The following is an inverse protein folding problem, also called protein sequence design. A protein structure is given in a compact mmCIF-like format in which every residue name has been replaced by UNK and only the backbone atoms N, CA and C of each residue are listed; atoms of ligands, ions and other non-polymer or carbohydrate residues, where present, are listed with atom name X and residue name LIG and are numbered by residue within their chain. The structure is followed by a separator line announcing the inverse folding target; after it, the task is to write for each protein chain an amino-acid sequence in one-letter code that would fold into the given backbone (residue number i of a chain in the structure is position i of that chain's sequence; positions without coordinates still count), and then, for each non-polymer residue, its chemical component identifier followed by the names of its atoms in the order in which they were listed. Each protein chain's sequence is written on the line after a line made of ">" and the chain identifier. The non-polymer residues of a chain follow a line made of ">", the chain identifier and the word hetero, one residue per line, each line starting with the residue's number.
data_IF_644318801363
#
_entry.id   IF_644318801363
#
_cell.length_a   1.000
_cell.length_b   1.000
_cell.length_c   1.000
_cell.angle_alpha   90.00
_cell.angle_beta   90.00
_cell.angle_gamma   90.00
#
_symmetry.space_group_name_H-M   'P 1'
#
loop_
_entity.id
_entity.type
_entity.pdbx_description
1 polymer ?
#
# COMPACT_ATOMS: atom_id res chain seq x y z
N UNK A 1 -39.98 30.40 -7.75
CA UNK A 1 -39.07 29.72 -6.75
C UNK A 1 -37.59 29.65 -6.95
N UNK A 2 -37.18 28.86 -8.04
CA UNK A 2 -35.32 29.08 -8.62
C UNK A 2 -35.31 30.17 -8.74
N UNK A 3 -35.81 31.05 -9.36
CA UNK A 3 -35.75 32.38 -9.91
C UNK A 3 -35.35 33.17 -9.05
N UNK A 4 -36.23 33.62 -7.85
CA UNK A 4 -36.41 33.98 -6.51
C UNK A 4 -34.93 33.21 -5.74
N UNK A 5 -34.62 32.53 -5.75
CA UNK A 5 -33.38 31.75 -5.26
C UNK A 5 -32.23 32.75 -5.63
N UNK A 6 -32.17 32.55 -7.10
CA UNK A 6 -31.47 32.83 -7.96
C UNK A 6 -31.08 34.25 -7.77
N UNK A 7 -32.26 35.30 -8.21
CA UNK A 7 -31.94 36.70 -7.69
C UNK A 7 -31.31 37.09 -6.08
N UNK A 8 -32.10 36.45 -5.17
CA UNK A 8 -31.04 36.39 -3.84
C UNK A 8 -29.44 36.12 -3.87
N UNK A 9 -29.14 35.35 -4.72
CA UNK A 9 -27.68 34.74 -4.42
C UNK A 9 -26.78 35.86 -5.31
N UNK A 10 -27.60 36.19 -6.30
CA UNK A 10 -26.70 36.97 -7.22
C UNK A 10 -26.89 38.78 -6.44
N UNK A 11 -27.87 38.48 -5.90
CA UNK A 11 -28.48 40.54 -5.36
C UNK A 11 -28.36 41.29 -6.63
N UNK A 12 -27.61 41.97 -5.84
CA UNK A 12 -27.24 43.54 -7.40
C UNK A 12 -27.16 42.95 -8.95
N UNK A 13 -26.16 41.62 -9.06
CA UNK A 13 -25.72 41.21 -9.91
C UNK A 13 -26.64 40.33 -11.81
N UNK A 14 -26.94 40.99 -12.31
CA UNK A 14 -27.84 40.08 -13.18
C UNK A 14 -27.55 38.36 -12.90
N UNK A 15 -28.82 38.13 -13.27
CA UNK A 15 -28.87 36.65 -13.07
C UNK A 15 -27.92 35.77 -14.48
N UNK A 16 -27.31 35.29 -14.68
CA UNK A 16 -26.46 34.49 -16.00
C UNK A 16 -27.80 34.17 -16.83
N UNK A 17 -27.08 34.04 -18.02
CA UNK A 17 -28.57 33.24 -19.05
C UNK A 17 -28.27 31.68 -18.99
N UNK A 18 -29.08 30.56 -18.90
CA UNK A 18 -29.12 29.74 -18.95
C UNK A 18 -29.86 28.96 -19.88
N UNK A 19 -29.87 27.49 -20.24
CA UNK A 19 -30.92 26.65 -21.18
C UNK A 19 -31.87 26.27 -19.88
N UNK A 20 -33.27 27.23 -20.23
CA UNK A 20 -34.36 26.22 -19.39
C UNK A 20 -35.00 25.47 -19.92
N UNK A 21 -34.54 24.45 -19.41
CA UNK A 21 -34.63 22.53 -19.85
C UNK A 21 -34.97 21.93 -18.46
N UNK A 22 -36.61 20.77 -18.38
CA UNK A 22 -36.61 20.48 -17.30
C UNK A 22 -35.76 19.95 -15.92
N UNK A 23 -34.26 19.31 -16.87
CA UNK A 23 -33.32 18.68 -15.81
C UNK A 23 -32.67 19.76 -15.20
N UNK A 24 -32.47 20.68 -15.88
CA UNK A 24 -31.52 22.30 -15.17
C UNK A 24 -32.55 23.05 -14.15
N UNK A 25 -33.65 23.18 -14.22
CA UNK A 25 -34.54 23.40 -13.26
C UNK A 25 -34.44 22.51 -12.61
N UNK A 26 -34.85 21.05 -12.26
CA UNK A 26 -34.63 20.18 -11.03
C UNK A 26 -33.35 20.37 -10.35
N UNK A 27 -32.40 20.65 -11.24
CA UNK A 27 -30.94 20.35 -10.71
C UNK A 27 -30.98 22.00 -9.77
N UNK A 28 -31.39 23.07 -10.64
CA UNK A 28 -31.39 24.56 -9.68
C UNK A 28 -32.50 24.65 -8.38
N UNK A 29 -33.78 24.26 -8.13
CA UNK A 29 -34.65 23.80 -7.56
C UNK A 29 -33.91 22.74 -6.22
N UNK A 30 -33.41 21.90 -6.86
CA UNK A 30 -32.53 20.64 -5.17
C UNK A 30 -31.41 21.70 -4.63
N UNK A 31 -30.91 22.61 -5.48
CA UNK A 31 -29.59 23.40 -5.02
C UNK A 31 -30.11 24.22 -4.37
N UNK A 32 -31.50 25.00 -4.65
CA UNK A 32 -31.89 25.82 -3.61
C UNK A 32 -32.61 25.14 -2.31
N UNK A 33 -33.33 24.29 -2.48
CA UNK A 33 -33.77 23.67 -1.18
C UNK A 33 -32.35 22.86 -0.54
N UNK A 34 -31.32 22.86 -1.06
CA UNK A 34 -30.03 22.46 -0.04
C UNK A 34 -29.27 23.62 0.26
N UNK A 35 -29.28 24.49 -0.51
CA UNK A 35 -29.01 25.69 0.59
C UNK A 35 -29.61 26.34 1.57
N UNK A 36 -30.67 26.69 1.25
CA UNK A 36 -31.67 27.35 2.28
C UNK A 36 -31.40 26.35 3.42
N UNK A 37 -31.72 25.19 3.45
CA UNK A 37 -31.33 24.26 4.71
C UNK A 37 -30.41 24.42 4.75
N UNK A 38 -29.24 24.35 4.23
CA UNK A 38 -27.96 24.60 5.06
C UNK A 38 -27.56 25.75 5.70
N UNK A 39 -28.40 27.03 5.00
CA UNK A 39 -28.26 28.51 5.48
C UNK A 39 -28.71 28.59 6.74
N UNK A 40 -30.46 27.93 6.67
CA UNK A 40 -31.36 27.74 8.20
C UNK A 40 -30.23 27.34 9.20
N UNK A 41 -29.33 26.07 9.03
CA UNK A 41 -28.66 25.14 10.01
C UNK A 41 -27.37 26.48 10.13
N UNK A 42 -27.01 26.92 8.98
CA UNK A 42 -26.03 27.79 9.79
C UNK A 42 -26.06 29.30 10.35
N UNK A 43 -27.72 29.68 10.46
CA UNK A 43 -28.22 30.70 11.09
C UNK A 43 -28.38 30.34 12.51
N UNK A 44 -28.68 28.74 12.96
CA UNK A 44 -29.37 28.18 14.01
C UNK A 44 -28.17 27.76 14.90
N UNK A 45 -26.86 27.21 14.39
CA UNK A 45 -25.06 27.57 14.58
C UNK A 45 -24.49 29.08 15.12
N UNK A 46 -24.84 29.50 14.35
CA UNK A 46 -24.60 31.30 14.71
C UNK A 46 -25.23 31.39 16.09
N UNK A 47 -26.37 31.32 15.95
CA UNK A 47 -27.09 31.34 17.41
C UNK A 47 -27.05 31.04 18.51
N UNK A 48 -26.85 29.52 18.22
CA UNK A 48 -26.25 28.58 19.44
C UNK A 48 -24.76 29.34 19.60
N UNK A 49 -24.10 29.90 18.84
CA UNK A 49 -22.99 29.95 19.33
C UNK A 49 -23.14 31.02 19.93
N UNK A 50 -23.65 32.26 19.70
CA UNK A 50 -23.69 33.51 20.45
C UNK A 50 -24.28 33.36 22.15
N UNK A 51 -25.45 32.45 22.17
CA UNK A 51 -26.19 31.86 23.47
C UNK A 51 -25.04 31.38 24.12
N UNK A 52 -24.07 30.40 23.91
CA UNK A 52 -23.08 30.13 24.67
C UNK A 52 -21.89 30.79 24.83
N UNK A 53 -21.92 32.10 24.02
CA UNK A 53 -20.39 33.32 24.37
C UNK A 53 -21.02 34.01 25.65
N UNK A 54 -22.15 34.24 25.53
CA UNK A 54 -23.23 34.95 26.75
C UNK A 54 -23.55 34.29 28.13
N UNK A 55 -23.47 33.16 27.89
CA UNK A 55 -23.21 31.81 29.21
C UNK A 55 -22.04 31.92 29.86
N UNK A 56 -21.44 31.85 28.71
CA UNK A 56 -19.59 31.75 28.78
C UNK A 56 -19.14 32.91 30.31
N UNK A 57 -19.75 34.19 28.90
CA UNK A 57 -19.49 34.88 30.19
C UNK A 57 -19.91 35.91 31.24
N UNK A 58 -21.28 35.48 31.68
CA UNK A 58 -21.87 35.15 32.78
C UNK A 58 -21.68 34.78 33.78
N UNK A 59 -21.13 33.25 33.39
CA UNK A 59 -20.28 32.14 34.22
C UNK A 59 -18.69 32.82 34.63
N UNK A 60 -18.48 33.41 33.88
CA UNK A 60 -17.14 34.19 34.15
C UNK A 60 -17.21 35.33 35.24
N UNK A 61 -18.21 36.22 34.75
CA UNK A 61 -18.03 37.58 35.64
C UNK A 61 -18.91 36.80 37.28
N UNK A 62 -19.67 35.82 37.21
CA UNK A 62 -20.28 35.22 38.53
C UNK A 62 -19.25 34.47 39.38
N UNK A 63 -17.92 33.94 38.65
CA UNK A 63 -17.17 33.15 39.13
C UNK A 63 -15.99 34.60 39.59
N UNK A 64 -16.04 35.64 38.70
CA UNK A 64 -15.11 36.55 39.39
C UNK A 64 -15.54 37.01 40.30
N UNK A 65 -16.82 37.52 40.67
CA UNK A 65 -17.37 38.00 41.78
C UNK A 65 -17.43 37.17 42.83
N UNK A 66 -17.72 35.68 42.86
CA UNK A 66 -17.56 34.88 43.66
C UNK A 66 -16.32 34.98 44.72
N UNK A 67 -15.19 34.86 43.59
CA UNK A 67 -13.76 34.77 44.26
C UNK A 67 -13.09 36.46 44.71
N UNK A 68 -13.56 37.44 44.62
CA UNK A 68 -13.65 38.33 44.68
C UNK A 68 -14.48 38.49 45.97
N UNK A 69 -15.20 37.92 46.45
CA UNK A 69 -16.03 37.74 47.43
C UNK A 69 -15.13 37.21 48.47
N UNK A 70 -14.54 36.05 48.34
CA UNK A 70 -14.05 34.50 49.03
C UNK A 70 -12.88 35.13 49.55
N UNK A 71 -11.63 35.62 49.07
CA UNK A 71 -10.73 35.84 48.61
C UNK A 71 -9.85 37.48 48.90
N UNK A 72 -11.08 38.13 49.16
CA UNK A 72 -11.11 40.07 49.29
C UNK A 72 -9.65 40.81 47.99
N UNK A 73 -8.81 40.99 48.28
CA UNK A 73 -7.85 41.76 47.58
C UNK A 73 -7.14 41.50 47.45
N UNK A 74 -6.56 40.15 47.83
CA UNK A 74 -5.73 39.22 47.50
C UNK A 74 -5.00 38.88 46.41
N UNK A 75 -5.78 39.12 45.10
CA UNK A 75 -5.22 39.01 44.10
C UNK A 75 -4.01 40.52 43.65
N UNK A 76 -4.10 41.13 44.17
CA UNK A 76 -3.63 42.26 44.13
C UNK A 76 -2.28 42.45 45.28
N UNK A 77 -2.16 41.68 46.06
CA UNK A 77 -1.14 41.70 47.45
C UNK A 77 -0.27 40.61 47.14
N UNK A 78 0.31 39.61 46.25
CA UNK A 78 0.58 38.77 45.68
C UNK A 78 1.99 39.35 45.65
N UNK A 79 3.15 39.15 45.60
CA UNK A 79 4.30 39.20 45.27
C UNK A 79 4.61 39.40 43.49
N UNK A 80 5.50 40.03 42.99
CA UNK A 80 5.96 38.62 41.21
C UNK A 80 5.72 37.88 41.40
N UNK A 81 6.58 37.43 42.22
CA UNK A 81 7.17 35.64 42.67
C UNK A 81 6.20 35.27 42.93
N UNK A 82 5.02 35.27 43.65
CA UNK A 82 3.66 34.78 44.28
C UNK A 82 2.90 34.68 42.98
N UNK A 83 2.57 35.68 41.86
CA UNK A 83 2.00 35.43 41.18
C UNK A 83 2.02 34.75 40.17
N UNK A 84 4.06 34.84 39.69
CA UNK A 84 4.45 34.04 38.67
C UNK A 84 4.21 32.08 38.80
N UNK A 85 4.30 31.83 40.22
CA UNK A 85 4.12 30.99 40.88
C UNK A 85 2.69 29.99 40.36
N UNK A 86 1.38 31.07 40.68
CA UNK A 86 0.23 30.71 40.29
C UNK A 86 -0.19 30.34 39.31
N UNK A 87 0.91 31.46 38.25
CA UNK A 87 0.41 30.78 36.64
C UNK A 87 1.15 29.67 35.95
N UNK A 88 2.50 29.36 36.45
CA UNK A 88 2.69 27.95 36.44
C UNK A 88 1.70 26.89 36.98
N UNK A 89 1.43 26.84 38.40
CA UNK A 89 1.20 25.71 38.39
C UNK A 89 -0.52 25.96 37.91
N UNK A 90 -0.95 26.84 37.29
CA UNK A 90 -2.35 27.21 36.48
C UNK A 90 -1.98 26.16 34.76
N UNK A 91 -0.71 26.85 34.40
CA UNK A 91 -0.07 26.33 33.26
C UNK A 91 0.15 24.61 33.41
N UNK A 92 0.86 24.20 34.13
CA UNK A 92 0.56 22.62 34.75
C UNK A 92 -0.46 21.85 34.85
N UNK A 93 -1.36 22.45 35.34
CA UNK A 93 -2.74 21.93 35.78
C UNK A 93 -3.62 21.64 34.12
N UNK A 94 -3.17 22.75 33.25
CA UNK A 94 -3.66 22.95 32.36
C UNK A 94 -3.08 21.73 31.29
N UNK A 95 -1.50 21.99 30.94
CA UNK A 95 -0.66 21.29 30.53
C UNK A 95 -0.56 19.29 30.79
N UNK A 96 -1.48 19.38 31.68
CA UNK A 96 -1.80 18.04 32.32
C UNK A 96 -3.29 17.48 32.24
N UNK A 97 -4.19 18.45 31.56
CA UNK A 97 -5.40 18.41 31.36
C UNK A 97 -6.23 18.09 32.31
N UNK A 98 -5.83 18.79 33.86
CA UNK A 98 -6.47 18.42 35.16
C UNK A 98 -7.40 19.31 36.15
N UNK A 99 -8.57 19.32 36.20
CA UNK A 99 -8.86 20.85 36.38
C UNK A 99 -8.72 20.86 37.90
N UNK A 100 -7.84 20.23 38.65
CA UNK A 100 -7.54 20.61 40.09
C UNK A 100 -6.16 20.69 40.76
N UNK A 101 -5.64 21.91 40.52
CA UNK A 101 -4.12 21.76 41.20
C UNK A 101 -3.17 21.45 42.30
N UNK A 102 -4.47 20.30 43.10
CA UNK A 102 -3.71 19.86 44.22
C UNK A 102 -2.47 18.99 43.94
N UNK A 103 -1.71 18.89 44.68
CA UNK A 103 -0.57 17.97 44.25
C UNK A 103 -1.26 17.01 44.16
N UNK A 104 -2.17 16.31 44.90
CA UNK A 104 -2.45 14.93 44.49
C UNK A 104 -2.72 14.50 43.35
N UNK A 105 -3.90 15.47 42.24
CA UNK A 105 -4.09 15.60 41.02
C UNK A 105 -3.19 15.49 40.13
N UNK A 106 -2.22 16.81 40.42
CA UNK A 106 -1.37 16.77 39.33
C UNK A 106 -0.15 15.31 39.59
N UNK A 107 0.17 15.00 40.69
CA UNK A 107 1.28 13.25 40.89
C UNK A 107 0.77 12.84 40.01
N UNK A 108 -0.91 12.36 40.04
CA UNK A 108 -1.60 11.48 39.80
C UNK A 108 -1.90 11.46 38.13
N UNK A 109 -2.06 12.89 37.25
CA UNK A 109 -1.87 13.23 36.34
C UNK A 109 -0.83 13.09 35.43
N UNK A 110 0.67 13.13 36.50
CA UNK A 110 2.25 13.34 35.73
C UNK A 110 2.07 11.30 35.90
N UNK A 111 1.81 11.03 36.56
CA UNK A 111 2.45 9.39 36.63
C UNK A 111 1.24 8.64 35.66
N UNK A 112 0.01 8.82 35.42
CA UNK A 112 -1.11 8.42 34.10
C UNK A 112 0.23 8.64 32.91
N UNK A 113 0.19 10.12 32.31
CA UNK A 113 0.82 10.73 31.38
C UNK A 113 2.43 9.45 31.19
N UNK A 114 2.80 9.62 32.09
CA UNK A 114 4.57 9.05 32.33
C UNK A 114 4.10 7.33 31.76
N UNK A 115 2.49 6.73 32.45
CA UNK A 115 2.46 5.54 31.99
C UNK A 115 2.50 5.09 30.31
N UNK A 116 1.65 5.78 29.89
CA UNK A 116 1.06 5.97 28.43
C UNK A 116 2.30 6.07 27.87
N UNK A 117 3.03 7.20 28.63
CA UNK A 117 4.46 7.58 27.60
C UNK A 117 4.72 6.37 27.41
N UNK A 118 5.26 5.51 28.57
CA UNK A 118 5.91 3.91 28.45
C UNK A 118 5.61 2.79 27.53
N UNK A 119 3.80 2.63 27.93
CA UNK A 119 2.93 1.61 26.93
C UNK A 119 3.53 1.87 25.50
N UNK A 120 3.39 3.08 25.37
CA UNK A 120 3.95 3.40 23.24
C UNK A 120 5.03 2.99 23.18
N UNK A 121 6.21 3.67 23.95
CA UNK A 121 7.38 3.48 23.95
C UNK A 121 7.75 1.99 23.86
N UNK A 122 7.27 1.46 24.59
CA UNK A 122 7.44 -0.17 24.60
C UNK A 122 6.61 -0.98 23.35
N UNK A 123 5.52 -0.47 23.16
CA UNK A 123 4.75 -0.63 21.46
C UNK A 123 5.72 -0.17 20.39
N UNK A 124 6.21 0.43 20.52
CA UNK A 124 7.01 1.16 19.33
C UNK A 124 8.48 0.46 19.49
N UNK A 125 9.11 0.36 20.52
CA UNK A 125 9.98 -0.73 20.49
C UNK A 125 9.82 -2.18 20.04
N UNK A 126 8.82 -2.47 20.27
CA UNK A 126 8.18 -3.94 19.80
C UNK A 126 8.02 -3.75 17.85
N UNK A 127 7.23 -2.60 17.60
CA UNK A 127 7.03 -2.36 15.71
C UNK A 127 8.14 -2.17 15.24
N UNK A 128 9.41 -1.73 15.98
CA UNK A 128 11.02 -0.93 15.75
C UNK A 128 11.50 -3.00 15.10
N UNK A 129 11.65 -3.43 16.24
CA UNK A 129 11.97 -4.97 15.95
C UNK A 129 11.18 -5.46 14.94
N UNK A 130 10.32 -5.37 15.02
CA UNK A 130 9.32 -6.29 13.74
C UNK A 130 9.85 -5.78 12.43
N UNK A 131 9.35 -4.99 12.58
CA UNK A 131 10.16 -3.95 11.16
C UNK A 131 11.45 -4.25 10.48
N UNK A 132 13.02 -4.40 11.72
CA UNK A 132 14.25 -4.72 11.40
C UNK A 132 14.06 -6.08 11.50
N UNK A 133 12.86 -7.19 11.71
CA UNK A 133 13.03 -8.56 11.57
C UNK A 133 12.52 -8.43 10.11
N UNK A 134 11.82 -8.19 9.48
CA UNK A 134 11.39 -7.93 8.21
C UNK A 134 12.10 -7.53 6.85
N UNK A 135 12.39 -6.22 7.21
CA UNK A 135 14.07 -5.81 6.46
C UNK A 135 14.52 -6.82 6.36
N UNK A 136 15.64 -7.50 6.97
CA UNK A 136 16.25 -8.80 7.15
C UNK A 136 16.01 -10.10 6.41
N UNK A 137 14.66 -9.98 6.68
CA UNK A 137 14.14 -11.11 5.31
C UNK A 137 13.45 -10.67 4.19
N UNK A 138 13.01 -9.61 4.17
CA UNK A 138 13.44 -8.86 2.30
C UNK A 138 14.95 -9.08 1.47
N UNK A 139 15.57 -8.88 2.75
CA UNK A 139 17.17 -8.72 1.80
C UNK A 139 17.87 -10.39 1.78
N UNK A 140 17.15 -11.48 2.74
CA UNK A 140 17.48 -12.84 2.09
C UNK A 140 16.93 -13.07 0.77
N UNK A 141 15.42 -12.71 0.78
CA UNK A 141 14.64 -12.91 -0.36
C UNK A 141 15.20 -12.61 -1.59
N UNK A 142 15.75 -10.95 -1.80
CA UNK A 142 16.18 -10.78 -3.04
C UNK A 142 17.50 -11.33 -3.43
N UNK A 143 18.16 -11.85 -2.66
CA UNK A 143 19.97 -12.68 -2.58
C UNK A 143 19.06 -13.67 -3.12
N UNK A 144 18.60 -14.52 -2.44
CA UNK A 144 17.82 -15.41 -3.39
C UNK A 144 17.19 -15.41 -4.96
N UNK A 145 16.56 -14.41 -5.14
CA UNK A 145 15.88 -13.70 -6.35
C UNK A 145 16.91 -13.87 -7.26
N UNK A 146 18.12 -13.12 -7.09
CA UNK A 146 18.88 -12.74 -7.86
C UNK A 146 20.09 -14.13 -8.58
N UNK A 147 20.17 -14.87 -7.45
CA UNK A 147 20.45 -15.99 -7.59
C UNK A 147 19.84 -17.15 -8.11
N UNK A 148 18.40 -16.97 -8.27
CA UNK A 148 17.68 -17.88 -9.04
C UNK A 148 17.59 -17.28 -10.26
N UNK A 149 17.62 -15.76 -10.52
CA UNK A 149 17.78 -15.18 -11.77
C UNK A 149 19.09 -15.92 -12.89
N UNK A 150 20.50 -16.20 -12.21
CA UNK A 150 21.46 -16.42 -12.77
C UNK A 150 21.60 -17.54 -13.21
N UNK A 151 21.27 -18.64 -12.58
CA UNK A 151 20.71 -20.18 -12.46
C UNK A 151 19.85 -20.09 -13.54
N UNK A 152 18.76 -19.71 -13.54
CA UNK A 152 17.92 -19.57 -14.62
C UNK A 152 18.51 -19.32 -16.14
N UNK A 153 19.31 -17.72 -16.67
CA UNK A 153 20.00 -18.06 -17.31
C UNK A 153 20.95 -18.67 -17.90
N UNK A 154 21.68 -19.48 -16.85
CA UNK A 154 22.89 -20.66 -17.14
C UNK A 154 21.85 -21.59 -17.34
N UNK A 155 20.18 -22.17 -16.94
CA UNK A 155 20.14 -22.92 -17.61
C UNK A 155 19.29 -23.27 -19.15
N UNK A 156 18.96 -21.96 -19.18
CA UNK A 156 18.44 -21.81 -20.43
C UNK A 156 19.28 -21.70 -21.63
N UNK A 157 20.59 -21.62 -21.41
CA UNK A 157 21.84 -21.23 -22.25
C UNK A 157 22.38 -22.63 -22.52
N UNK A 158 22.56 -23.94 -21.46
CA UNK A 158 22.14 -25.28 -21.24
C UNK A 158 21.49 -25.72 -22.23
N UNK A 159 19.85 -25.39 -21.92
CA UNK A 159 19.13 -26.17 -22.77
C UNK A 159 19.12 -25.62 -24.47
N UNK A 160 19.73 -24.53 -24.77
CA UNK A 160 19.75 -23.93 -26.01
C UNK A 160 21.12 -24.93 -26.67
N UNK A 161 22.41 -25.35 -25.71
CA UNK A 161 23.07 -25.82 -26.25
C UNK A 161 23.12 -27.40 -26.49
N UNK A 162 22.50 -27.87 -25.74
CA UNK A 162 21.87 -28.93 -25.74
C UNK A 162 20.40 -29.63 -26.98
N UNK A 163 19.90 -28.70 -27.61
CA UNK A 163 19.04 -28.49 -28.25
C UNK A 163 19.89 -28.36 -29.93
N UNK A 164 20.85 -27.56 -30.17
CA UNK A 164 21.77 -27.81 -31.20
C UNK A 164 22.44 -29.23 -31.58
N UNK A 165 22.96 -29.72 -30.01
CA UNK A 165 23.57 -31.04 -30.66
C UNK A 165 22.66 -32.04 -30.31
N UNK A 166 21.43 -32.11 -30.33
CA UNK A 166 20.39 -33.17 -30.23
C UNK A 166 19.90 -32.62 -31.85
N UNK A 167 19.92 -31.47 -32.66
CA UNK A 167 19.33 -31.49 -33.82
C UNK A 167 20.86 -32.06 -35.11
N UNK A 168 21.94 -31.96 -34.80
CA UNK A 168 22.88 -32.23 -35.23
C UNK A 168 22.94 -33.66 -35.32
N UNK A 169 22.57 -34.34 -34.32
CA UNK A 169 22.49 -36.09 -33.83
C UNK A 169 21.23 -36.55 -35.07
N UNK A 170 20.31 -35.81 -34.58
CA UNK A 170 18.93 -36.52 -35.78
C UNK A 170 19.67 -36.04 -36.92
N UNK A 171 20.36 -34.98 -37.47
CA UNK A 171 20.57 -35.08 -39.03
C UNK A 171 21.28 -36.40 -39.36
N UNK A 172 22.28 -36.38 -38.39
CA UNK A 172 23.29 -37.70 -38.40
C UNK A 172 22.44 -38.71 -38.46
N UNK A 173 21.66 -39.52 -37.82
CA UNK A 173 20.74 -40.38 -37.46
C UNK A 173 20.20 -40.60 -38.80
N UNK A 174 19.38 -39.45 -39.39
CA UNK A 174 18.85 -39.67 -41.03
C UNK A 174 19.54 -39.98 -41.69
N UNK A 175 20.64 -39.06 -41.91
CA UNK A 175 21.64 -39.54 -42.77
C UNK A 175 22.61 -41.02 -42.98
N UNK A 176 22.44 -41.23 -42.01
CA UNK A 176 23.02 -42.62 -41.77
C UNK A 176 21.83 -43.91 -41.91
N UNK A 177 20.59 -43.58 -41.76
CA UNK A 177 19.43 -44.49 -42.23
C UNK A 177 19.62 -44.75 -43.74
N UNK A 178 19.75 -43.48 -44.58
CA UNK A 178 19.71 -42.91 -46.05
C UNK A 178 21.33 -44.22 -46.58
N UNK A 179 21.95 -43.60 -46.33
CA UNK A 179 23.63 -44.72 -46.62
C UNK A 179 23.19 -46.19 -46.19
N UNK A 180 22.86 -46.54 -45.04
CA UNK A 180 22.42 -47.99 -44.89
C UNK A 180 21.56 -48.31 -45.71
N UNK A 181 20.15 -47.44 -46.29
CA UNK A 181 19.05 -48.12 -47.01
C UNK A 181 20.09 -48.20 -48.47
N UNK A 182 21.18 -47.95 -49.13
CA UNK A 182 22.06 -47.21 -50.15
C UNK A 182 22.61 -48.39 -50.08
N UNK A 183 23.74 -48.72 -49.15
CA UNK A 183 24.76 -49.93 -49.41
C UNK A 183 23.82 -51.25 -49.53
N UNK A 184 22.38 -51.11 -48.71
CA UNK A 184 21.42 -52.52 -49.13
C UNK A 184 21.16 -52.68 -50.32
N UNK A 185 20.81 -51.91 -50.95
CA UNK A 185 20.72 -51.62 -52.54
C UNK A 185 21.89 -52.02 -52.81
N UNK A 186 22.96 -51.68 -53.37
CA UNK A 186 23.88 -51.87 -53.43
C UNK A 186 24.60 -53.59 -53.51
N UNK A 187 24.14 -53.85 -52.24
CA UNK A 187 24.75 -54.99 -51.90
C UNK A 187 23.60 -56.39 -52.94
N UNK A 188 22.36 -55.96 -52.45
CA UNK A 188 21.13 -56.75 -53.37
C UNK A 188 21.90 -56.67 -54.97
N UNK A 189 21.88 -55.68 -55.64
CA UNK A 189 22.18 -55.89 -56.69
C UNK A 189 23.43 -56.53 -57.18
N UNK A 190 24.60 -55.83 -56.04
CA UNK A 190 25.79 -56.86 -56.90
C UNK A 190 25.59 -57.96 -56.35
N UNK A 191 24.80 -59.09 -55.55
CA UNK A 191 24.74 -60.22 -55.26
C UNK A 191 23.96 -60.56 -56.51
N UNK A 192 23.22 -60.38 -57.12
CA UNK A 192 22.40 -60.74 -58.18
C UNK A 192 23.33 -60.56 -59.69
N UNK A 193 23.74 -59.24 -59.60
CA UNK A 193 25.11 -59.95 -60.59
C UNK A 193 26.04 -60.73 -60.55
N UNK A 194 26.59 -61.14 -59.44
CA UNK A 194 27.20 -61.95 -59.10
C UNK A 194 26.64 -63.32 -59.69
N UNK A 195 25.27 -63.66 -58.73
CA UNK A 195 24.81 -64.77 -59.57
C UNK A 195 24.62 -65.08 -61.38
N UNK A 196 23.93 -64.10 -61.73
CA UNK A 196 24.21 -63.84 -63.11
C UNK A 196 25.14 -64.31 -63.86
N UNK A 197 26.08 -63.80 -63.44
CA UNK A 197 27.70 -64.30 -63.65
C UNK A 197 28.05 -66.00 -63.62
N UNK A 198 27.34 -66.98 -62.51
CA UNK A 198 27.51 -68.15 -62.40
C UNK A 198 28.06 -68.73 -61.29
N UNK A 199 27.93 -67.26 -60.21
CA UNK A 199 28.99 -67.16 -59.31
C UNK A 199 28.49 -68.70 -58.19
N UNK A 200 28.76 -69.50 -57.80
CA UNK A 200 28.27 -70.87 -56.92
C UNK A 200 27.94 -70.03 -55.60
N UNK A 201 26.72 -70.22 -55.27
CA UNK A 201 26.82 -69.89 -53.28
C UNK A 201 27.81 -70.48 -52.11
N UNK A 202 28.27 -71.97 -52.65
CA UNK A 202 28.94 -72.95 -52.12
C UNK A 202 30.71 -72.30 -51.59
N UNK A 203 31.12 -70.76 -52.64
CA UNK A 203 32.20 -70.42 -52.27
C UNK A 203 32.06 -69.46 -51.42
N UNK A 204 31.26 -68.78 -50.80
CA UNK A 204 30.62 -68.41 -50.37
C UNK A 204 31.56 -68.14 -48.76
N UNK A 205 31.52 -66.82 -47.85
CA UNK A 205 32.71 -67.26 -46.78
C UNK A 205 32.11 -68.03 -45.75
N UNK A 206 30.67 -67.59 -45.76
CA UNK A 206 29.61 -68.39 -44.52
C UNK A 206 29.56 -69.93 -45.13
N UNK A 207 29.43 -70.35 -46.29
CA UNK A 207 29.44 -71.72 -46.06
C UNK A 207 30.54 -72.26 -46.17
N UNK A 208 32.16 -71.58 -46.98
CA UNK A 208 33.53 -72.41 -46.81
C UNK A 208 33.50 -72.16 -44.77
N UNK A 209 33.29 -71.48 -44.35
CA UNK A 209 33.58 -71.47 -42.46
C UNK A 209 32.36 -72.82 -42.13
N UNK A 210 31.42 -72.94 -42.58
CA UNK A 210 30.63 -73.83 -42.11
C UNK A 210 30.77 -75.44 -42.61
N UNK A 211 31.49 -75.67 -43.38
CA UNK A 211 32.22 -76.56 -44.41
C UNK A 211 33.64 -76.82 -43.49
N UNK A 212 34.47 -76.06 -42.90
CA UNK A 212 35.22 -76.04 -42.07
C UNK A 212 35.62 -76.23 -40.72
N UNK A 213 34.21 -75.77 -39.86
CA UNK A 213 34.14 -76.57 -38.71
C UNK A 213 33.10 -77.90 -38.93
#
# INVERSE_FOLDING_TARGET
>A
QVTSWLKTIYGNYPVPEFEVNAETVDVLYKLAEYSNARDRDMALLIEDMKQRAIEHEEKAEFLHDHLMKQLGPLPYSLSEEGTNCLDILVSSAMLLETNNTSLTSLFSAINDRNLELYEVESENRKKERELRRSMRKLTSVLLLETQLEEHLKKCEERLRIHKDICDIHSQNLTFLKRKSYEIKIRIEDAERTLCDRGFDQSLTHEALVKLSE
#
